data_IF_269420539414
#
_entry.id   IF_269420539414
#
_cell.length_a   1.000
_cell.length_b   1.000
_cell.length_c   1.000
_cell.angle_alpha   90.00
_cell.angle_beta   90.00
_cell.angle_gamma   90.00
#
_symmetry.space_group_name_H-M   'P 1'
#
loop_
_entity.id
_entity.type
_entity.pdbx_description
1 polymer ?
#
# COMPACT_ATOMS: atom_id res chain seq x y z
N UNK A 1 12.76 2.94 16.50
CA UNK A 1 11.91 2.72 17.44
C UNK A 1 9.99 2.94 17.20
N UNK A 2 9.76 2.81 15.88
CA UNK A 2 8.14 2.83 15.53
C UNK A 2 8.19 0.93 15.62
N UNK A 3 8.84 0.06 15.53
CA UNK A 3 9.03 -1.35 14.89
C UNK A 3 8.79 -1.44 16.89
N UNK A 4 9.57 -1.26 17.53
CA UNK A 4 9.53 -1.53 19.03
C UNK A 4 7.50 -1.28 19.71
N UNK A 5 6.86 -0.38 19.54
CA UNK A 5 6.02 -0.05 19.67
C UNK A 5 4.76 -0.87 19.15
N UNK A 6 5.34 -1.82 17.95
CA UNK A 6 4.40 -3.02 18.13
C UNK A 6 4.10 -4.16 18.86
N UNK A 7 5.44 -4.25 19.77
CA UNK A 7 5.67 -5.22 20.60
C UNK A 7 4.67 -5.93 21.56
N UNK A 8 3.96 -7.64 21.10
CA UNK A 8 2.94 -7.42 21.96
C UNK A 8 2.11 -7.80 21.06
N UNK A 9 1.97 -6.83 20.14
CA UNK A 9 0.71 -6.76 19.33
C UNK A 9 1.35 -7.71 18.30
N UNK A 10 -0.41 -8.42 17.86
CA UNK A 10 -0.51 -9.04 16.33
C UNK A 10 -1.14 -8.23 15.45
N UNK A 11 -0.85 -7.68 14.83
CA UNK A 11 -1.39 -7.04 13.88
C UNK A 11 -0.03 -6.23 12.89
N UNK A 12 -0.24 -6.39 11.81
CA UNK A 12 0.39 -6.33 10.82
C UNK A 12 0.05 -4.59 10.03
N UNK A 13 1.19 -3.76 9.92
CA UNK A 13 1.17 -2.03 10.45
C UNK A 13 1.84 -1.93 8.71
N UNK A 14 1.59 -1.38 8.29
CA UNK A 14 2.56 -0.16 6.89
C UNK A 14 2.71 1.10 7.45
N UNK A 15 4.06 1.61 7.50
CA UNK A 15 4.37 2.89 7.48
C UNK A 15 4.91 3.52 6.36
N UNK A 16 4.78 4.57 5.90
CA UNK A 16 5.52 5.28 4.69
C UNK A 16 6.67 6.57 5.01
N UNK A 17 7.66 5.93 4.77
CA UNK A 17 9.17 6.45 4.85
C UNK A 17 10.52 6.43 3.58
N UNK A 18 10.80 7.33 3.38
CA UNK A 18 12.17 7.50 2.43
C UNK A 18 13.24 6.20 3.39
N UNK A 19 13.78 6.00 2.41
CA UNK A 19 15.15 4.82 3.27
C UNK A 19 16.01 5.19 1.74
N UNK A 20 17.01 5.20 2.20
CA UNK A 20 17.96 5.62 1.94
C UNK A 20 19.22 3.96 1.15
N UNK A 21 18.86 3.98 0.03
CA UNK A 21 19.78 2.70 -0.54
C UNK A 21 20.83 2.34 -1.49
N UNK A 22 21.70 1.83 -1.49
CA UNK A 22 22.68 1.99 -2.67
C UNK A 22 22.64 3.46 -3.09
N UNK A 23 23.31 4.19 -2.19
CA UNK A 23 23.33 5.85 -2.45
C UNK A 23 22.55 6.70 -3.79
N UNK A 24 21.21 5.99 -3.49
CA UNK A 24 19.68 7.04 -3.87
C UNK A 24 19.10 6.38 -2.53
N UNK A 25 17.85 7.28 -3.03
CA UNK A 25 16.92 7.69 -2.06
C UNK A 25 15.68 7.11 -2.48
N UNK A 26 14.80 5.94 -1.82
CA UNK A 26 12.93 5.88 -2.47
C UNK A 26 12.02 5.99 -1.58
N UNK A 27 11.27 6.37 -2.05
CA UNK A 27 9.89 6.42 -1.34
C UNK A 27 9.35 4.75 -0.62
N UNK A 28 9.09 4.39 0.42
CA UNK A 28 9.16 2.88 0.77
C UNK A 28 8.12 3.15 1.55
N UNK A 29 7.17 1.81 2.00
CA UNK A 29 6.89 1.28 2.94
C UNK A 29 7.16 0.18 3.84
N UNK A 30 7.56 0.65 5.02
CA UNK A 30 7.88 -0.73 5.80
C UNK A 30 6.55 -1.37 6.51
N UNK A 31 6.69 -2.01 6.52
CA UNK A 31 5.68 -3.43 7.00
C UNK A 31 6.02 -4.05 8.63
N UNK A 32 5.68 -3.68 9.59
CA UNK A 32 5.99 -3.94 11.15
C UNK A 32 5.03 -5.16 11.62
N UNK A 33 5.54 -5.65 12.32
CA UNK A 33 4.33 -6.90 13.44
C UNK A 33 5.35 -7.36 14.51
N UNK A 34 4.88 -7.10 15.54
CA UNK A 34 5.52 -7.88 16.66
C UNK A 34 6.77 -7.47 17.29
N UNK A 35 7.20 -5.73 17.22
CA UNK A 35 8.38 -5.70 17.16
C UNK A 35 8.85 -5.72 16.18
N UNK A 36 9.26 -6.24 15.17
CA UNK A 36 10.19 -6.35 13.98
C UNK A 36 9.41 -5.71 12.79
N UNK A 37 10.63 -5.53 12.16
CA UNK A 37 10.52 -4.92 10.54
C UNK A 37 10.88 -6.07 9.47
N UNK A 38 9.37 -6.38 9.07
CA UNK A 38 9.23 -7.73 8.13
C UNK A 38 9.62 -7.30 6.82
N UNK A 39 9.85 -6.48 6.20
CA UNK A 39 10.12 -5.93 4.95
C UNK A 39 9.55 -4.36 4.79
N UNK A 40 10.74 -3.93 3.32
CA UNK A 40 10.66 -2.37 3.07
C UNK A 40 10.54 -2.51 1.38
N UNK A 41 8.74 -2.35 0.83
CA UNK A 41 8.40 -2.12 0.01
C UNK A 41 8.95 -0.50 -0.92
N UNK A 42 9.94 -0.55 -1.67
CA UNK A 42 10.23 0.88 -2.47
C UNK A 42 8.91 0.94 -3.73
N UNK A 43 8.77 2.20 -3.86
CA UNK A 43 7.29 2.43 -4.85
C UNK A 43 7.75 2.11 -6.13
N UNK A 44 7.04 1.58 -7.12
CA UNK A 44 7.51 1.38 -8.60
C UNK A 44 7.60 2.48 -9.35
N UNK A 45 6.77 2.83 -9.16
CA UNK A 45 6.13 4.31 -10.10
C UNK A 45 6.49 5.36 -9.91
N UNK A 46 7.44 6.47 -9.75
CA UNK A 46 7.23 7.39 -9.40
C UNK A 46 6.77 8.63 -10.49
N UNK A 47 5.67 9.26 -9.92
CA UNK A 47 4.98 11.23 -10.81
C UNK A 47 6.44 11.92 -11.22
N UNK A 48 6.16 12.30 -12.01
CA UNK A 48 6.79 13.60 -12.43
C UNK A 48 5.48 14.29 -13.89
N UNK A 49 4.71 14.51 -13.18
CA UNK A 49 3.85 15.70 -14.09
C UNK A 49 2.87 16.07 -13.17
N UNK A 50 2.77 17.29 -14.22
CA UNK A 50 1.54 18.64 -13.37
C UNK A 50 2.33 18.53 -12.10
N UNK A 51 1.46 18.84 -11.00
CA UNK A 51 1.76 19.15 -9.37
C UNK A 51 2.87 17.71 -8.82
N UNK A 52 3.17 16.87 -9.93
CA UNK A 52 4.25 16.32 -8.88
C UNK A 52 5.34 15.91 -9.66
N UNK A 53 6.51 16.26 -8.65
CA UNK A 53 7.70 15.93 -9.04
C UNK A 53 8.43 15.33 -8.30
N UNK A 54 8.06 14.12 -7.81
CA UNK A 54 8.91 13.04 -7.06
C UNK A 54 9.88 12.89 -7.64
N UNK A 55 10.27 12.48 -8.88
CA UNK A 55 10.99 11.84 -9.46
C UNK A 55 12.84 12.91 -8.89
N UNK A 56 12.68 13.84 -8.66
CA UNK A 56 14.01 15.11 -8.15
C UNK A 56 13.90 14.43 -6.78
N UNK A 57 13.90 13.78 -5.81
CA UNK A 57 13.91 13.35 -4.76
C UNK A 57 13.92 11.71 -5.19
N UNK A 58 13.30 10.75 -5.23
CA UNK A 58 13.05 9.29 -5.23
C UNK A 58 13.51 8.67 -6.19
N UNK A 59 14.13 7.81 -6.39
CA UNK A 59 14.51 6.94 -7.51
C UNK A 59 13.18 5.59 -7.55
N UNK A 60 12.22 5.08 -8.66
CA UNK A 60 12.54 4.44 -8.44
C UNK A 60 12.82 2.83 -7.99
N UNK A 61 11.25 1.79 -7.71
CA UNK A 61 12.49 0.48 -7.00
C UNK A 61 12.91 -0.16 -7.97
N UNK A 62 14.23 -0.93 -7.21
CA UNK A 62 14.86 -1.70 -7.79
C UNK A 62 14.36 -2.92 -8.52
N UNK A 63 14.54 -3.41 -9.37
CA UNK A 63 14.25 -4.94 -9.87
C UNK A 63 14.83 -6.17 -8.93
N UNK A 64 14.19 -6.68 -8.62
CA UNK A 64 13.93 -8.24 -7.55
C UNK A 64 14.40 -7.76 -6.10
N UNK A 65 14.49 -8.81 -5.10
CA UNK A 65 14.42 -8.17 -3.75
C UNK A 65 16.00 -8.16 -3.47
N UNK A 66 16.40 -7.48 -2.31
CA UNK A 66 17.57 -7.35 -1.99
C UNK A 66 17.96 -7.67 0.03
N UNK A 67 19.08 -7.57 0.55
CA UNK A 67 18.77 -7.38 1.94
C UNK A 67 19.07 -6.38 2.21
N UNK A 68 18.55 -5.95 3.02
CA UNK A 68 18.99 -4.42 3.61
C UNK A 68 18.99 -4.47 5.38
N UNK A 69 20.17 -3.71 5.57
CA UNK A 69 20.52 -3.54 6.86
C UNK A 69 20.04 -2.47 7.79
N UNK A 70 19.57 -3.46 8.78
CA UNK A 70 18.69 -2.54 9.95
C UNK A 70 19.79 -2.30 10.76
N UNK A 71 19.50 -2.40 12.54
CA UNK A 71 20.23 -1.93 13.21
C UNK A 71 20.58 -3.09 13.85
N UNK A 72 21.50 -3.80 14.69
CA UNK A 72 22.13 -4.52 15.68
C UNK A 72 22.53 -5.89 14.84
N UNK A 73 22.75 -5.48 13.54
CA UNK A 73 22.79 -6.37 12.52
C UNK A 73 21.64 -7.48 12.10
N UNK A 74 20.93 -6.72 12.38
CA UNK A 74 19.25 -7.77 11.93
C UNK A 74 19.40 -6.82 10.26
N UNK A 75 18.73 -7.56 9.63
CA UNK A 75 18.03 -7.50 8.40
C UNK A 75 16.75 -7.72 7.96
N UNK A 76 16.70 -7.10 7.09
CA UNK A 76 15.03 -7.21 6.09
C UNK A 76 15.30 -7.67 4.86
N UNK A 77 14.00 -7.68 4.30
CA UNK A 77 14.08 -7.57 2.58
C UNK A 77 14.00 -6.03 2.26
N UNK A 78 14.33 -6.05 1.32
CA UNK A 78 14.08 -4.70 0.29
C UNK A 78 13.57 -5.09 -0.62
N UNK A 79 12.62 -4.66 -1.37
CA UNK A 79 11.99 -4.59 -3.48
C UNK A 79 10.56 -4.96 -2.99
N UNK A 80 10.04 -4.91 -4.47
CA UNK A 80 8.53 -5.34 -4.08
C UNK A 80 7.70 -6.31 -4.65
N UNK A 81 8.72 -8.00 -4.71
CA UNK A 81 7.89 -8.98 -4.69
C UNK A 81 7.99 -9.19 -3.48
N UNK A 82 7.32 -8.85 -2.51
CA UNK A 82 6.68 -9.28 -0.77
C UNK A 82 5.72 -9.13 -0.67
N UNK A 83 4.74 -10.47 -0.23
CA UNK A 83 4.00 -11.03 0.25
C UNK A 83 3.82 -11.27 1.77
N UNK A 84 3.59 -10.77 2.67
CA UNK A 84 3.37 -10.68 3.93
C UNK A 84 2.09 -11.81 4.38
N UNK A 85 2.52 -13.03 5.28
CA UNK A 85 1.44 -13.73 5.29
C UNK A 85 1.34 -13.78 6.60
N UNK A 86 -0.20 -14.61 6.95
CA UNK A 86 -0.33 -14.48 8.51
C UNK A 86 -0.06 -16.22 8.67
N UNK A 87 0.55 -16.65 9.54
CA UNK A 87 1.07 -17.90 9.95
C UNK A 87 -0.68 -18.83 10.75
N UNK A 88 -1.33 -18.09 10.83
CA UNK A 88 -2.53 -18.44 11.35
C UNK A 88 -3.95 -18.92 10.18
N UNK A 89 -3.99 -17.73 9.62
CA UNK A 89 -4.86 -17.41 8.29
C UNK A 89 -4.26 -17.86 6.99
N UNK A 90 -3.87 -19.37 6.66
CA UNK A 90 -3.51 -19.53 5.46
C UNK A 90 -3.88 -18.70 4.31
N UNK A 91 -5.16 -18.21 4.39
CA UNK A 91 -5.74 -17.52 3.13
C UNK A 91 -5.52 -16.14 3.06
N UNK A 92 -4.70 -15.83 4.44
CA UNK A 92 -4.04 -14.17 4.45
C UNK A 92 -2.71 -14.08 4.05
N UNK A 93 -2.86 -13.38 2.84
CA UNK A 93 -1.83 -12.65 2.28
C UNK A 93 -1.61 -11.50 1.74
N UNK A 94 -0.55 -10.45 2.25
CA UNK A 94 -0.80 -9.30 2.19
C UNK A 94 -0.11 -8.50 1.17
N UNK A 95 -0.01 -8.15 0.54
CA UNK A 95 0.95 -7.25 -0.85
C UNK A 95 0.55 -5.24 -0.14
N UNK A 96 2.13 -4.77 -0.79
CA UNK A 96 1.98 -3.50 -0.59
C UNK A 96 2.65 -2.96 -1.77
N UNK A 97 1.41 -1.87 -2.11
CA UNK A 97 2.43 -0.77 -3.14
C UNK A 97 1.98 0.86 -2.66
N UNK A 98 2.19 1.52 -3.51
CA UNK A 98 2.37 2.93 -2.93
C UNK A 98 1.99 4.05 -3.89
N UNK A 99 0.51 4.85 -3.66
CA UNK A 99 0.17 6.02 -4.58
C UNK A 99 -0.28 5.83 -5.59
N UNK A 100 0.98 6.13 -6.78
CA UNK A 100 1.11 6.69 -8.39
C UNK A 100 1.27 4.91 -8.53
N UNK A 101 1.24 3.61 -7.91
CA UNK A 101 1.45 2.39 -8.42
C UNK A 101 -0.18 1.71 -8.68
N UNK A 102 -0.92 2.35 -8.19
CA UNK A 102 -2.37 1.98 -8.61
C UNK A 102 -2.79 2.32 -9.98
N UNK A 103 -2.11 4.09 -10.09
CA UNK A 103 -2.41 4.70 -11.49
C UNK A 103 -2.33 4.41 -12.65
N UNK A 104 -0.51 3.38 -12.52
CA UNK A 104 0.37 2.74 -13.77
C UNK A 104 -0.98 2.00 -14.42
N UNK A 105 -0.51 1.88 -15.98
CA UNK A 105 -1.40 0.74 -16.78
C UNK A 105 -1.38 -0.87 -16.21
N UNK A 106 -0.13 -0.71 -15.65
CA UNK A 106 0.30 -2.34 -14.91
C UNK A 106 0.63 -1.86 -13.17
N UNK A 107 -0.48 -1.98 -12.44
CA UNK A 107 -0.05 -2.15 -11.10
C UNK A 107 1.11 -2.75 -10.66
N UNK A 108 2.00 -2.97 -9.51
CA UNK A 108 2.78 -4.21 -8.78
C UNK A 108 1.57 -5.01 -8.92
N UNK A 109 0.26 -4.38 -7.57
CA UNK A 109 -0.61 -5.27 -6.84
C UNK A 109 -1.22 -6.35 -8.37
N UNK A 110 -1.09 -6.58 -9.73
CA UNK A 110 -1.74 -7.76 -10.57
C UNK A 110 -0.79 -8.45 -10.46
N UNK A 111 1.02 -8.52 -10.47
CA UNK A 111 1.63 -9.09 -10.18
C UNK A 111 1.42 -9.67 -8.45
N UNK A 112 1.10 -9.11 -7.65
CA UNK A 112 1.01 -9.56 -6.32
C UNK A 112 -0.12 -10.80 -6.05
N UNK A 113 -1.27 -9.86 -6.29
CA UNK A 113 -2.64 -10.73 -6.43
C UNK A 113 -2.27 -12.26 -7.28
N UNK A 114 -1.69 -12.54 -8.47
CA UNK A 114 -1.52 -13.68 -9.20
C UNK A 114 -0.57 -14.77 -8.69
N UNK A 115 0.68 -13.70 -7.66
CA UNK A 115 1.34 -14.79 -6.83
C UNK A 115 0.19 -14.85 -5.52
N UNK A 116 -0.84 -14.73 -5.46
CA UNK A 116 -1.56 -15.05 -4.53
C UNK A 116 -1.81 -14.42 -3.32
N UNK A 117 -1.40 -13.01 -3.56
CA UNK A 117 -1.64 -11.48 -2.51
C UNK A 117 -3.90 -11.58 -2.47
N UNK A 118 -3.94 -11.74 -1.01
CA UNK A 118 -5.87 -11.53 -1.22
C UNK A 118 -6.09 -10.01 -0.90
N UNK A 119 -5.19 -9.52 -0.03
CA UNK A 119 -5.67 -8.12 0.32
C UNK A 119 -3.99 -6.99 -0.13
N UNK A 120 -4.47 -6.21 -0.92
CA UNK A 120 -3.15 -5.23 -0.99
C UNK A 120 -3.61 -4.24 -0.60
N UNK A 121 -2.32 -3.50 0.17
CA UNK A 121 -2.66 -2.19 0.74
C UNK A 121 -2.14 -1.19 -0.18
N UNK A 122 -2.01 -0.02 0.00
CA UNK A 122 -1.80 0.94 -1.10
C UNK A 122 -1.91 2.41 0.15
N UNK A 123 -0.66 2.78 0.28
CA UNK A 123 -0.44 4.23 1.46
C UNK A 123 0.05 4.73 0.11
N UNK A 124 -0.80 6.57 -0.03
CA UNK A 124 -1.31 7.41 -0.46
C UNK A 124 -0.90 8.82 -0.01
N UNK A 125 -0.78 10.04 -0.95
CA UNK A 125 -0.59 10.86 -0.80
C UNK A 125 -1.29 11.64 -2.01
N UNK A 126 -2.48 11.53 -2.57
CA UNK A 126 -3.06 11.69 -3.91
C UNK A 126 -3.44 12.66 -2.98
N UNK A 127 -3.80 14.31 -4.28
CA UNK A 127 -4.11 15.41 -4.13
C UNK A 127 -5.90 15.06 -4.40
N UNK A 128 -6.12 16.29 -4.02
CA UNK A 128 -7.97 15.87 -4.28
C UNK A 128 -8.11 17.22 -4.77
N UNK A 129 -8.99 16.71 -6.21
CA UNK A 129 -8.89 17.71 -7.62
C UNK A 129 -10.79 17.58 -7.70
N UNK A 130 -11.58 18.00 -8.53
CA UNK A 130 -12.73 17.99 -8.95
C UNK A 130 -13.08 16.49 -9.65
N UNK A 131 -14.03 15.90 -9.12
CA UNK A 131 -13.99 14.31 -9.75
C UNK A 131 -12.97 13.45 -9.20
N UNK A 132 -12.37 13.56 -8.83
CA UNK A 132 -10.99 12.83 -8.59
C UNK A 132 -10.91 11.85 -7.41
N UNK A 133 -12.45 11.91 -6.24
CA UNK A 133 -13.09 11.11 -5.60
C UNK A 133 -13.90 10.00 -6.23
N UNK A 134 -14.26 10.48 -6.91
CA UNK A 134 -15.17 9.77 -7.89
C UNK A 134 -15.04 8.73 -8.47
N UNK A 135 -13.41 9.18 -9.44
CA UNK A 135 -12.65 8.29 -10.27
C UNK A 135 -12.02 7.17 -9.09
N UNK A 136 -11.57 7.74 -8.41
CA UNK A 136 -10.76 7.06 -6.78
C UNK A 136 -11.32 5.77 -7.14
N UNK A 137 -12.94 6.09 -6.41
CA UNK A 137 -13.51 4.84 -6.25
C UNK A 137 -14.10 3.77 -6.90
N UNK A 138 -13.99 4.65 -8.56
CA UNK A 138 -14.54 3.81 -9.75
C UNK A 138 -13.31 2.74 -9.55
N UNK A 139 -11.62 3.50 -9.81
CA UNK A 139 -10.45 2.62 -9.62
C UNK A 139 -10.62 1.47 -9.02
N UNK A 140 -10.53 2.05 -7.99
CA UNK A 140 -10.20 0.64 -6.88
C UNK A 140 -11.08 -0.11 -6.69
N UNK A 141 -12.38 -0.18 -6.88
CA UNK A 141 -13.41 -1.01 -7.17
C UNK A 141 -13.12 -1.81 -8.39
N UNK A 142 -12.66 -1.18 -9.69
CA UNK A 142 -12.63 -2.23 -10.71
C UNK A 142 -11.34 -3.04 -10.81
N UNK A 143 -10.14 -2.19 -9.98
CA UNK A 143 -9.21 -2.83 -9.64
C UNK A 143 -9.25 -4.25 -9.17
N UNK A 144 -10.15 -3.88 -7.76
CA UNK A 144 -10.57 -4.86 -6.69
C UNK A 144 -10.99 -6.02 -7.29
N UNK A 145 -12.26 -6.06 -7.94
CA UNK A 145 -13.06 -6.80 -8.64
C UNK A 145 -12.04 -7.62 -9.55
N UNK A 146 -11.18 -6.80 -10.62
CA UNK A 146 -10.61 -7.59 -11.57
C UNK A 146 -9.42 -8.67 -11.40
N UNK A 147 -8.67 -8.26 -9.99
CA UNK A 147 -8.01 -9.29 -8.96
C UNK A 147 -8.32 -10.09 -8.39
N UNK A 148 -9.68 -10.25 -7.85
CA UNK A 148 -10.51 -10.88 -6.79
C UNK A 148 -9.71 -10.23 -5.49
N UNK A 149 -9.28 -9.59 -5.35
CA UNK A 149 -8.74 -9.17 -3.57
C UNK A 149 -9.78 -7.91 -2.66
N UNK A 150 -8.60 -8.01 -1.85
CA UNK A 150 -9.67 -6.81 -0.98
C UNK A 150 -8.34 -5.63 -1.15
N UNK A 151 -8.86 -4.50 -1.62
CA UNK A 151 -8.25 -3.10 -2.04
C UNK A 151 -8.16 -1.73 -0.45
N UNK A 152 -6.92 -2.21 0.03
CA UNK A 152 -7.19 -1.05 1.44
C UNK A 152 -6.26 0.36 1.17
N UNK A 153 -7.03 1.58 0.65
CA UNK A 153 -6.34 2.83 -0.03
C UNK A 153 -6.58 3.33 1.52
N UNK A 154 -4.97 4.33 1.70
CA UNK A 154 -4.89 4.97 2.84
C UNK A 154 -4.46 6.32 2.43
N UNK A 155 -5.41 7.30 2.58
CA UNK A 155 -4.77 8.65 1.71
C UNK A 155 -4.08 9.82 2.85
N UNK A 156 -3.35 10.71 2.52
CA UNK A 156 -3.17 11.76 3.58
C UNK A 156 -4.23 12.65 3.66
N UNK A 157 -4.16 13.46 4.46
CA UNK A 157 -5.39 14.22 5.00
C UNK A 157 -4.87 15.54 5.86
N UNK A 158 -5.51 16.10 6.86
CA UNK A 158 -5.30 17.23 7.09
C UNK A 158 -3.78 17.49 8.12
N UNK A 159 -3.07 18.49 7.85
CA UNK A 159 -1.80 18.20 8.52
C UNK A 159 -0.84 18.44 7.61
N UNK A 160 -1.34 17.28 6.25
CA UNK A 160 -0.03 16.99 5.54
C UNK A 160 0.38 18.81 4.83
N UNK A 161 1.82 18.78 4.89
CA UNK A 161 2.46 19.86 4.77
C UNK A 161 2.49 20.08 2.78
N UNK A 162 2.01 21.02 2.10
CA UNK A 162 1.87 20.90 1.12
C UNK A 162 1.89 22.40 0.34
N UNK A 163 2.33 23.07 -0.62
CA UNK A 163 2.75 24.05 -1.20
C UNK A 163 1.16 24.05 -2.66
N UNK A 164 1.18 22.99 -3.12
CA UNK A 164 0.88 22.72 -4.63
C UNK A 164 -0.36 21.84 -4.63
N UNK A 165 -0.73 21.13 -3.27
CA UNK A 165 -1.69 20.08 -3.09
C UNK A 165 -2.59 20.11 -1.93
N UNK A 166 -3.62 19.69 -2.53
CA UNK A 166 -5.04 19.37 -1.04
C UNK A 166 -5.12 18.22 -0.49
N UNK A 167 -4.95 17.67 0.34
CA UNK A 167 -5.32 16.25 0.69
C UNK A 167 -7.03 16.40 1.35
N UNK A 168 -7.68 14.80 0.79
CA UNK A 168 -8.99 14.80 1.48
C UNK A 168 -8.97 13.57 2.42
N UNK A 169 -7.97 13.20 2.98
CA UNK A 169 -7.65 11.72 3.59
C UNK A 169 -8.84 10.90 3.22
N UNK A 170 -9.15 10.60 1.76
CA UNK A 170 -10.07 9.94 1.21
C UNK A 170 -9.75 8.17 1.45
N UNK A 171 -9.97 7.92 2.51
CA UNK A 171 -9.58 6.01 2.41
C UNK A 171 -10.66 5.05 2.44
N UNK A 172 -10.15 4.31 1.66
CA UNK A 172 -11.09 3.47 1.02
C UNK A 172 -10.93 2.12 1.11
N UNK A 173 -11.85 1.02 1.45
CA UNK A 173 -11.38 -0.19 0.98
C UNK A 173 -12.48 -0.99 0.10
N UNK A 174 -12.00 -1.33 -0.58
CA UNK A 174 -12.85 -2.45 -1.51
C UNK A 174 -12.44 -3.92 -1.32
N UNK A 175 -13.69 -4.48 -1.75
CA UNK A 175 -13.72 -5.86 -1.76
C UNK A 175 -14.55 -6.94 -2.74
N UNK A 176 -13.44 -7.54 -3.73
CA UNK A 176 -14.06 -7.92 -5.28
C UNK A 176 -14.63 -6.74 -5.88
N UNK A 177 -14.86 -5.98 -6.10
CA UNK A 177 -15.11 -4.91 -6.79
C UNK A 177 -16.62 -4.16 -6.09
N UNK A 178 -16.80 -4.91 -4.67
CA UNK A 178 -17.64 -4.34 -3.78
C UNK A 178 -16.92 -2.76 -2.50
N UNK A 179 -17.60 -1.66 -2.55
CA UNK A 179 -17.10 -0.55 -1.94
C UNK A 179 -17.32 -1.17 -0.52
N UNK A 180 -16.77 -1.74 0.94
CA UNK A 180 -17.06 -1.90 1.89
C UNK A 180 -17.41 -0.86 3.20
N UNK A 181 -16.04 0.14 2.78
CA UNK A 181 -16.04 1.43 3.33
C UNK A 181 -15.62 2.70 2.67
N UNK A 182 -15.83 3.74 3.29
CA UNK A 182 -15.20 4.81 2.82
C UNK A 182 -15.27 6.42 4.18
N UNK A 183 -14.06 6.84 4.35
CA UNK A 183 -13.77 7.70 4.82
C UNK A 183 -14.58 9.21 4.67
N UNK A 184 -15.20 9.93 5.13
CA UNK A 184 -15.71 11.28 4.79
C UNK A 184 -14.18 11.94 4.12
N UNK A 185 -14.12 12.36 2.75
CA UNK A 185 -13.00 13.62 2.25
C UNK A 185 -13.19 14.52 3.62
N UNK A 186 -12.06 14.69 3.50
CA UNK A 186 -11.81 16.29 4.60
C UNK A 186 -12.16 15.80 6.30
N UNK A 187 -12.78 14.91 6.87
CA UNK A 187 -13.01 14.10 8.06
C UNK A 187 -11.57 14.13 8.72
N UNK A 188 -11.77 12.84 9.21
CA UNK A 188 -10.76 12.17 10.54
C UNK A 188 -9.89 11.22 9.79
N UNK A 189 -9.95 10.93 8.57
CA UNK A 189 -9.04 9.79 8.00
C UNK A 189 -9.44 8.75 8.69
N UNK A 190 -10.32 7.98 8.14
CA UNK A 190 -10.57 6.41 8.88
C UNK A 190 -11.72 5.51 8.22
N UNK A 191 -11.18 4.53 7.78
CA UNK A 191 -12.24 3.67 7.31
C UNK A 191 -11.60 2.30 7.83
N UNK A 192 -13.14 1.33 8.05
CA UNK A 192 -12.66 0.06 8.75
C UNK A 192 -13.54 -0.94 8.17
N UNK A 193 -13.66 -2.40 8.18
CA UNK A 193 -14.26 -2.92 7.12
C UNK A 193 -13.50 -4.79 7.63
N UNK A 194 -14.49 -5.42 7.89
CA UNK A 194 -13.96 -7.18 7.65
C UNK A 194 -14.44 -7.39 6.33
N UNK A 195 -13.03 -8.23 6.52
CA UNK A 195 -12.96 -8.52 4.52
C UNK A 195 -13.21 -10.86 5.19
N UNK A 196 -14.51 -10.86 3.62
CA UNK A 196 -14.23 -12.16 3.82
C UNK A 196 -13.44 -13.11 2.55
N UNK A 197 -12.20 -13.30 3.54
CA UNK A 197 -11.33 -13.51 2.71
C UNK A 197 -11.12 -15.22 2.22
N UNK A 198 -12.53 -16.00 3.04
CA UNK A 198 -13.06 -17.25 2.17
C UNK A 198 -13.96 -17.26 0.69
N UNK A 199 -14.55 -16.10 1.03
CA UNK A 199 -15.48 -16.18 -0.35
C UNK A 199 -14.04 -15.46 -1.38
N UNK A 200 -13.59 -14.79 -1.02
CA UNK A 200 -12.42 -14.40 -2.48
C UNK A 200 -11.80 -15.65 -2.73
N UNK A 201 -11.40 -16.43 -2.19
CA UNK A 201 -10.43 -17.76 -2.20
C UNK A 201 -11.46 -18.62 -3.78
N UNK A 202 -12.92 -18.81 -3.04
CA UNK A 202 -13.82 -19.15 -3.75
C UNK A 202 -13.87 -18.96 -4.86
N UNK A 203 -14.04 -17.79 -5.07
CA UNK A 203 -14.27 -17.00 -6.44
C UNK A 203 -12.70 -17.13 -7.20
N UNK A 204 -11.95 -16.95 -6.69
CA UNK A 204 -10.37 -17.33 -7.91
C UNK A 204 -10.42 -18.62 -8.48
N UNK A 205 -11.08 -19.35 -7.73
CA UNK A 205 -11.27 -21.17 -7.91
C UNK A 205 -12.13 -21.04 -8.90
N UNK A 206 -12.92 -20.50 -9.62
CA UNK A 206 -14.16 -20.43 -10.46
C UNK A 206 -13.75 -19.77 -11.33
N UNK A 207 -12.80 -18.99 -11.23
CA UNK A 207 -12.08 -18.21 -12.28
C UNK A 207 -10.38 -18.49 -12.96
#
# INVERSE_FOLDING_TARGET
ELAAFTKGISMLIFIGLPVAYIGKLYNCAAALCGGKVLGIVPKTHIPNYGEFYEKRYFSPAPKGNASYPLWAEETTIFGTDQLFADINLSETKVACEICEDLWAGIPPSVRHTAAGATIVVNLSASDETVGKAEYRKTLLGAHSGKNVCAYVYADAGMGESTTDMVFAAHDLICENGALLAEAKPFGTGRAEAVLDLGRMQCERRRS
#
